data_IF_959377836612
#
_entry.id   IF_959377836612
#
_cell.length_a   1.000
_cell.length_b   1.000
_cell.length_c   1.000
_cell.angle_alpha   90.00
_cell.angle_beta   90.00
_cell.angle_gamma   90.00
#
_symmetry.space_group_name_H-M   'P 1'
#
loop_
_entity.id
_entity.type
_entity.pdbx_description
1 polymer ?
#
# COMPACT_ATOMS: atom_id res chain seq x y z
N UNK A 1 0.57 37.77 -14.99
CA UNK A 1 0.21 36.60 -14.78
C UNK A 1 -1.38 36.12 -15.59
N UNK A 2 -0.97 35.70 -16.66
CA UNK A 2 -2.58 35.30 -17.45
C UNK A 2 -2.86 34.35 -16.60
N UNK A 3 -4.30 34.57 -16.39
CA UNK A 3 -5.19 33.35 -16.45
C UNK A 3 -5.53 32.38 -16.67
N UNK A 4 -4.64 30.74 -16.45
CA UNK A 4 -4.90 29.71 -16.86
C UNK A 4 -6.44 29.57 -16.82
N UNK A 5 -7.17 29.64 -17.66
CA UNK A 5 -8.78 29.60 -17.57
C UNK A 5 -9.04 27.99 -18.56
N UNK A 6 -9.05 26.77 -17.37
CA UNK A 6 -9.39 25.02 -17.62
C UNK A 6 -10.92 25.64 -17.72
N UNK A 7 -11.62 25.78 -18.80
CA UNK A 7 -12.61 25.30 -19.14
C UNK A 7 -12.89 24.21 -19.57
N UNK A 8 -13.43 23.24 -19.19
CA UNK A 8 -14.26 21.69 -19.69
C UNK A 8 -14.37 20.69 -18.21
N UNK A 9 -15.25 20.52 -18.28
CA UNK A 9 -16.00 19.24 -17.18
C UNK A 9 -16.06 18.55 -18.17
N UNK A 10 -15.52 18.04 -19.50
CA UNK A 10 -15.91 17.27 -21.17
C UNK A 10 -14.41 15.99 -20.99
N UNK A 11 -14.97 14.77 -20.39
CA UNK A 11 -14.57 13.72 -20.08
C UNK A 11 -13.73 13.98 -21.41
N UNK A 12 -11.99 13.51 -21.09
CA UNK A 12 -11.24 13.14 -21.95
C UNK A 12 -11.24 12.39 -23.31
N UNK A 13 -10.75 12.18 -24.35
CA UNK A 13 -10.60 10.94 -24.97
C UNK A 13 -9.81 9.90 -24.46
N UNK A 14 -9.29 10.09 -23.90
CA UNK A 14 -8.18 9.14 -22.71
C UNK A 14 -8.93 8.48 -21.74
N UNK A 15 -10.10 9.19 -21.46
CA UNK A 15 -10.85 8.79 -20.07
C UNK A 15 -12.29 7.84 -21.17
N UNK A 16 -12.39 8.25 -22.22
CA UNK A 16 -13.61 7.36 -23.03
C UNK A 16 -12.79 6.11 -23.38
N UNK A 17 -11.51 6.14 -23.41
CA UNK A 17 -10.82 4.87 -23.66
C UNK A 17 -10.85 3.90 -22.71
N UNK A 18 -10.47 4.42 -21.68
CA UNK A 18 -10.09 3.64 -20.24
C UNK A 18 -11.42 3.04 -19.80
N UNK A 19 -12.62 4.12 -19.96
CA UNK A 19 -14.19 2.89 -19.68
C UNK A 19 -14.52 1.86 -20.07
N UNK A 20 -13.93 2.48 -21.59
CA UNK A 20 -14.25 1.15 -22.69
C UNK A 20 -13.44 -0.02 -22.67
N UNK A 21 -12.10 0.62 -22.26
CA UNK A 21 -11.36 -0.78 -22.12
C UNK A 21 -11.91 -2.18 -20.68
N UNK A 22 -12.42 -1.27 -19.57
CA UNK A 22 -12.93 -1.65 -18.73
C UNK A 22 -14.04 -2.65 -18.91
N UNK A 23 -14.92 -1.75 -19.93
CA UNK A 23 -16.15 -2.47 -20.08
C UNK A 23 -15.98 -3.40 -20.93
N UNK A 24 -15.10 -3.31 -22.08
CA UNK A 24 -14.59 -4.67 -22.45
C UNK A 24 -14.23 -5.83 -21.62
N UNK A 25 -13.26 -6.21 -21.12
CA UNK A 25 -12.86 -6.93 -20.14
C UNK A 25 -14.35 -7.48 -18.63
N UNK A 26 -14.95 -6.57 -18.51
CA UNK A 26 -16.11 -7.37 -17.67
C UNK A 26 -16.75 -7.80 -19.05
N UNK A 27 -17.04 -7.46 -20.16
CA UNK A 27 -17.95 -8.27 -21.20
C UNK A 27 -17.60 -9.32 -22.11
N UNK A 28 -16.10 -9.64 -22.03
CA UNK A 28 -15.44 -10.82 -22.13
C UNK A 28 -15.21 -11.76 -20.85
N UNK A 29 -15.80 -11.49 -19.37
CA UNK A 29 -15.65 -11.90 -18.38
C UNK A 29 -14.12 -12.21 -18.22
N UNK A 30 -13.09 -11.56 -18.75
CA UNK A 30 -11.83 -11.44 -18.45
C UNK A 30 -10.90 -11.61 -16.50
N UNK A 31 -10.74 -12.65 -16.60
CA UNK A 31 -10.07 -13.15 -14.95
C UNK A 31 -8.67 -12.73 -14.82
N UNK A 32 -8.14 -12.53 -13.61
CA UNK A 32 -7.02 -12.56 -13.35
C UNK A 32 -5.82 -13.67 -14.13
N UNK A 33 -5.14 -12.99 -14.99
CA UNK A 33 -4.00 -13.73 -15.85
C UNK A 33 -4.58 -14.11 -17.23
N UNK A 34 -5.70 -13.79 -17.24
CA UNK A 34 -6.22 -13.65 -19.12
C UNK A 34 -5.42 -12.52 -19.99
N UNK A 35 -5.45 -12.74 -21.13
CA UNK A 35 -4.44 -12.00 -22.24
C UNK A 35 -5.68 -10.82 -22.47
N UNK A 36 -4.82 -9.92 -22.79
CA UNK A 36 -5.44 -8.64 -23.64
C UNK A 36 -4.54 -8.22 -24.60
N UNK A 37 -5.51 -8.17 -25.75
CA UNK A 37 -5.37 -8.17 -27.20
C UNK A 37 -3.80 -6.77 -27.32
N UNK A 38 -2.75 -6.90 -28.03
CA UNK A 38 -2.05 -5.77 -27.83
C UNK A 38 -2.45 -4.61 -28.16
N UNK A 39 -1.29 -3.49 -28.33
CA UNK A 39 -1.69 -2.00 -28.84
C UNK A 39 -2.25 -1.78 -29.81
N UNK A 40 -1.76 -2.39 -30.88
CA UNK A 40 -2.22 -2.44 -32.25
C UNK A 40 -3.76 -2.79 -32.63
N UNK A 41 -4.18 -4.15 -31.95
CA UNK A 41 -5.01 -4.52 -32.05
C UNK A 41 -6.84 -3.97 -31.35
N UNK A 42 -6.18 -3.23 -30.19
CA UNK A 42 -7.14 -2.16 -29.21
C UNK A 42 -7.69 -1.00 -29.83
N UNK A 43 -6.33 -0.33 -30.69
CA UNK A 43 -6.27 0.90 -31.01
C UNK A 43 -7.47 0.60 -32.21
N UNK A 44 -7.04 0.11 -33.20
CA UNK A 44 -7.80 -0.57 -34.54
C UNK A 44 -9.53 -0.96 -33.88
N UNK A 45 -9.35 -1.38 -32.84
CA UNK A 45 -11.01 -1.84 -32.80
C UNK A 45 -11.56 -0.54 -31.98
N UNK A 46 -10.85 0.14 -31.21
CA UNK A 46 -11.27 1.70 -30.45
C UNK A 46 -11.49 2.81 -31.39
N UNK A 47 -10.84 2.52 -32.51
CA UNK A 47 -10.58 3.36 -34.10
C UNK A 47 -9.81 4.88 -33.26
N UNK A 48 -9.22 4.84 -32.38
CA UNK A 48 -8.20 5.48 -31.80
C UNK A 48 -6.79 5.64 -32.17
N UNK A 49 -5.95 7.11 -31.97
CA UNK A 49 -4.55 6.86 -32.02
C UNK A 49 -4.02 5.96 -30.85
N UNK A 50 -2.89 5.36 -31.50
CA UNK A 50 -1.75 4.54 -30.76
C UNK A 50 -1.35 5.48 -29.22
N UNK A 51 -1.07 6.82 -29.46
CA UNK A 51 -0.52 7.60 -28.27
C UNK A 51 -1.94 7.53 -27.34
N UNK A 52 -2.99 7.72 -27.67
CA UNK A 52 -4.22 7.67 -26.64
C UNK A 52 -4.61 6.21 -26.32
N UNK A 53 -4.61 5.37 -26.83
CA UNK A 53 -4.76 4.02 -26.05
C UNK A 53 -3.55 4.16 -24.66
N UNK A 54 -2.18 4.41 -25.58
CA UNK A 54 -0.79 4.26 -24.87
C UNK A 54 -1.09 4.69 -23.10
N UNK A 55 -1.46 6.02 -23.44
CA UNK A 55 -1.78 6.69 -22.23
C UNK A 55 -3.14 5.95 -21.37
N UNK A 56 -4.06 5.44 -22.03
CA UNK A 56 -5.16 4.86 -21.19
C UNK A 56 -4.21 3.61 -20.73
N UNK A 57 -3.75 2.88 -21.19
CA UNK A 57 -3.34 1.76 -21.04
C UNK A 57 -2.20 2.01 -19.60
N UNK A 58 -2.10 2.83 -19.65
CA UNK A 58 -0.31 3.10 -19.11
C UNK A 58 -1.37 3.59 -17.54
N UNK A 59 -2.36 4.06 -17.63
CA UNK A 59 -3.19 4.75 -16.16
C UNK A 59 -3.60 3.30 -15.43
N UNK A 60 -3.75 2.55 -16.27
CA UNK A 60 -4.62 1.07 -15.92
C UNK A 60 -3.12 0.46 -15.48
N UNK A 61 -2.06 0.30 -16.20
CA UNK A 61 -0.75 -0.28 -15.59
C UNK A 61 -0.65 0.27 -14.13
N UNK A 62 -0.65 1.42 -14.06
CA UNK A 62 -0.44 2.08 -12.41
C UNK A 62 -0.97 1.99 -11.71
N UNK A 63 -2.56 1.95 -11.78
CA UNK A 63 -3.65 1.05 -10.98
C UNK A 63 -3.42 -0.02 -10.41
N UNK A 64 -2.33 -0.84 -11.48
CA UNK A 64 -2.24 -2.55 -11.25
C UNK A 64 -3.17 -3.23 -11.64
N UNK A 65 -4.06 -2.80 -12.74
CA UNK A 65 -5.11 -3.75 -13.44
C UNK A 65 -4.52 -3.97 -14.74
N UNK A 66 -3.53 -3.91 -14.68
CA UNK A 66 -2.72 -4.68 -16.06
C UNK A 66 -0.94 -4.49 -15.56
N UNK A 67 -0.45 -5.85 -16.19
CA UNK A 67 0.24 -5.85 -16.30
C UNK A 67 1.31 -6.49 -16.99
N UNK A 68 2.24 -6.04 -17.72
CA UNK A 68 3.23 -6.46 -18.97
C UNK A 68 3.71 -7.46 -18.69
N UNK A 69 3.72 -8.77 -19.29
CA UNK A 69 4.80 -9.98 -18.85
C UNK A 69 5.30 -10.30 -20.08
N UNK A 70 6.95 -11.16 -19.59
CA UNK A 70 7.87 -11.49 -20.91
C UNK A 70 7.04 -12.88 -21.51
N UNK A 71 6.73 -12.48 -22.88
CA UNK A 71 6.46 -13.74 -23.51
C UNK A 71 4.76 -13.90 -23.91
N UNK A 72 4.34 -13.05 -22.86
CA UNK A 72 2.84 -13.69 -22.61
C UNK A 72 2.15 -11.79 -22.93
N UNK A 73 2.97 -10.55 -23.19
CA UNK A 73 2.12 -9.80 -23.39
C UNK A 73 1.89 -8.69 -21.86
N UNK A 74 0.45 -8.06 -22.63
CA UNK A 74 -0.64 -7.83 -21.27
C UNK A 74 -1.34 -8.45 -20.76
N UNK A 75 -1.63 -8.68 -19.37
CA UNK A 75 -2.45 -9.56 -18.85
C UNK A 75 -3.07 -9.01 -17.77
N UNK A 76 -4.41 -9.41 -17.37
CA UNK A 76 -5.22 -8.62 -16.32
C UNK A 76 -4.94 -9.06 -14.76
N UNK A 77 -4.70 -8.15 -14.38
CA UNK A 77 -4.40 -8.53 -12.97
C UNK A 77 -5.31 -7.99 -11.97
N UNK A 78 -5.18 -8.57 -10.65
CA UNK A 78 -6.16 -7.90 -9.62
C UNK A 78 -5.63 -6.82 -8.91
N UNK A 79 -6.00 -5.18 -9.32
CA UNK A 79 -5.60 -4.31 -8.69
C UNK A 79 -4.90 -4.39 -6.66
N UNK A 80 -4.75 -4.24 -6.46
CA UNK A 80 -4.13 -3.86 -5.12
C UNK A 80 -5.21 -2.58 -4.46
N UNK A 81 -5.56 -2.75 -3.63
CA UNK A 81 -6.52 -1.58 -3.43
C UNK A 81 -5.96 -0.48 -3.01
N UNK A 82 -4.90 -0.87 -2.09
CA UNK A 82 -3.51 0.06 -1.52
C UNK A 82 -2.40 0.80 -2.58
N UNK A 83 -2.30 -0.45 -3.87
CA UNK A 83 -1.05 -0.17 -4.69
C UNK A 83 -0.77 1.37 -4.83
N UNK A 84 -2.08 2.07 -5.25
CA UNK A 84 -1.36 3.92 -5.70
C UNK A 84 -1.23 4.67 -4.35
N UNK A 85 -1.69 4.14 -2.74
CA UNK A 85 -1.13 4.77 -2.27
C UNK A 85 0.09 4.69 -1.49
N UNK A 86 0.77 3.45 -2.22
CA UNK A 86 2.39 3.49 -1.57
C UNK A 86 3.30 4.42 -2.19
N UNK A 87 3.33 5.32 -3.44
CA UNK A 87 3.23 5.98 -4.21
C UNK A 87 3.19 7.86 -3.65
N UNK A 88 2.12 7.81 -2.97
CA UNK A 88 1.56 9.04 -2.22
C UNK A 88 1.97 9.03 -1.17
N UNK A 89 2.03 7.94 -0.33
CA UNK A 89 2.39 7.71 1.27
C UNK A 89 4.13 8.22 1.19
N UNK A 90 4.61 9.30 0.94
CA UNK A 90 5.76 9.46 0.81
C UNK A 90 6.26 10.28 2.10
N UNK A 91 6.94 9.92 3.57
CA UNK A 91 6.87 10.72 4.65
C UNK A 91 7.77 11.99 4.56
N UNK A 92 9.21 12.14 3.49
CA UNK A 92 9.41 13.14 3.10
C UNK A 92 8.75 14.43 2.69
N UNK A 93 7.09 14.05 2.14
CA UNK A 93 6.49 15.05 1.33
C UNK A 93 5.28 15.18 2.08
N UNK A 94 5.08 14.57 3.10
CA UNK A 94 3.42 14.69 4.17
C UNK A 94 3.82 15.45 4.84
N UNK A 95 2.83 16.33 4.90
CA UNK A 95 3.04 17.15 6.54
C UNK A 95 2.67 16.67 7.90
N UNK A 96 3.37 16.70 8.78
CA UNK A 96 3.47 16.26 10.31
C UNK A 96 1.77 16.16 10.61
N UNK A 97 1.10 16.36 10.48
CA UNK A 97 -0.09 16.42 10.75
C UNK A 97 -0.72 15.30 9.94
N UNK A 98 -0.45 15.15 8.40
CA UNK A 98 -1.02 14.05 7.79
C UNK A 98 0.00 12.54 8.12
N UNK A 99 1.08 12.37 8.96
CA UNK A 99 2.14 11.55 9.48
C UNK A 99 0.96 11.05 10.53
N UNK A 100 1.06 11.86 11.46
CA UNK A 100 -0.05 11.76 12.58
C UNK A 100 -1.09 11.00 12.22
N UNK A 101 -1.77 11.47 11.45
CA UNK A 101 -3.17 11.16 10.95
C UNK A 101 -3.32 9.35 10.40
N UNK A 102 -1.84 9.41 9.58
CA UNK A 102 -1.76 7.53 9.31
C UNK A 102 -1.45 6.83 10.71
N UNK A 103 -0.38 7.85 11.92
CA UNK A 103 -0.27 6.62 12.61
C UNK A 103 -1.64 6.52 13.41
N UNK A 104 -2.56 7.48 13.89
CA UNK A 104 -3.82 7.17 14.19
C UNK A 104 -4.89 6.07 13.62
N UNK A 105 -4.66 6.26 12.50
CA UNK A 105 -5.22 5.26 11.90
C UNK A 105 -5.08 3.74 12.02
N UNK A 106 -3.54 3.59 11.85
CA UNK A 106 -2.68 2.17 12.00
C UNK A 106 -3.47 1.71 13.44
N UNK A 107 -3.67 2.63 14.76
CA UNK A 107 -3.93 2.35 15.71
C UNK A 107 -5.45 2.05 16.07
N UNK A 108 -5.97 2.57 15.04
CA UNK A 108 -7.51 2.25 15.05
C UNK A 108 -7.78 1.06 14.24
N UNK A 109 -6.95 0.76 13.12
CA UNK A 109 -7.00 -0.29 12.83
C UNK A 109 -6.67 -1.60 13.56
N UNK A 110 -5.66 -1.26 14.08
CA UNK A 110 -4.85 -2.65 14.92
C UNK A 110 -5.75 -2.91 15.93
N UNK A 111 -6.51 -1.95 16.50
CA UNK A 111 -7.71 -2.24 17.79
C UNK A 111 -8.60 -2.98 16.93
N UNK A 112 -9.02 -2.42 15.68
CA UNK A 112 -10.37 -2.89 14.90
C UNK A 112 -10.24 -4.38 14.69
N UNK A 113 -8.51 -4.73 13.83
CA UNK A 113 -8.20 -6.74 14.40
C UNK A 113 -8.27 -7.31 15.11
N UNK A 114 -8.48 -7.16 16.11
CA UNK A 114 -7.81 -7.99 17.35
C UNK A 114 -8.66 -9.03 17.71
N UNK A 115 -10.24 -8.80 17.01
CA UNK A 115 -10.80 -10.33 17.02
C UNK A 115 -10.73 -10.87 15.89
N UNK A 116 -10.23 -10.64 14.86
CA UNK A 116 -10.13 -10.97 13.53
C UNK A 116 -8.59 -12.07 13.89
N UNK A 117 -8.00 -11.25 14.62
CA UNK A 117 -6.37 -12.04 15.04
C UNK A 117 -7.18 -13.40 16.15
N UNK A 118 -7.42 -13.28 17.03
CA UNK A 118 -8.31 -14.47 18.29
C UNK A 118 -9.07 -14.98 17.65
N UNK A 119 -9.37 -15.21 16.63
CA UNK A 119 -10.48 -16.29 15.36
C UNK A 119 -9.32 -17.17 14.74
N UNK A 120 -8.25 -16.60 14.54
CA UNK A 120 -7.54 -17.00 13.21
C UNK A 120 -5.75 -17.69 13.86
N UNK A 121 -5.85 -16.82 14.84
CA UNK A 121 -3.96 -17.33 15.65
C UNK A 121 -4.11 -18.82 15.93
N UNK A 122 -3.04 -19.30 15.64
CA UNK A 122 -2.64 -20.75 15.66
C UNK A 122 -1.51 -20.75 16.78
N UNK A 123 -1.14 -22.00 17.05
CA UNK A 123 -0.10 -22.31 18.31
C UNK A 123 1.08 -22.09 17.42
N UNK A 124 1.29 -21.97 16.40
CA UNK A 124 2.55 -22.15 15.10
C UNK A 124 2.81 -20.60 14.98
N UNK A 125 1.81 -19.12 14.78
CA UNK A 125 1.79 -18.70 14.83
C UNK A 125 2.33 -17.73 16.53
N UNK A 126 2.08 -18.23 17.18
CA UNK A 126 2.43 -17.76 18.58
C UNK A 126 3.70 -18.33 18.83
N UNK A 127 4.18 -19.21 18.36
CA UNK A 127 5.78 -19.80 18.61
C UNK A 127 6.56 -18.53 17.90
N UNK A 128 5.95 -18.16 16.20
CA UNK A 128 7.02 -17.85 15.34
C UNK A 128 6.98 -15.79 16.30
N UNK A 129 6.04 -15.43 16.97
CA UNK A 129 5.74 -14.19 17.64
C UNK A 129 6.22 -13.99 18.81
N UNK A 130 6.24 -15.34 19.12
CA UNK A 130 7.33 -15.29 20.48
C UNK A 130 8.92 -15.42 20.41
N UNK A 131 9.35 -16.05 18.98
CA UNK A 131 10.56 -16.02 18.34
C UNK A 131 11.45 -14.65 17.76
N UNK A 132 10.19 -13.66 17.25
CA UNK A 132 10.20 -12.16 16.87
C UNK A 132 10.32 -11.74 17.92
N UNK A 133 9.51 -11.45 19.00
CA UNK A 133 9.94 -10.86 20.20
C UNK A 133 11.36 -10.82 21.05
N UNK A 134 11.46 -12.14 21.02
CA UNK A 134 12.95 -12.53 21.82
C UNK A 134 14.03 -11.69 21.20
N UNK A 135 14.14 -12.04 19.04
CA UNK A 135 15.03 -11.64 18.92
C UNK A 135 14.99 -9.79 18.89
N UNK A 136 14.14 -9.20 19.10
CA UNK A 136 13.64 -7.90 19.83
C UNK A 136 14.93 -7.46 20.98
N UNK A 137 14.86 -8.20 21.68
CA UNK A 137 15.03 -8.09 23.35
C UNK A 137 16.47 -7.90 23.36
N UNK A 138 17.30 -8.63 22.46
CA UNK A 138 18.76 -8.96 22.17
C UNK A 138 19.26 -7.44 21.92
N UNK A 139 18.60 -6.27 22.00
CA UNK A 139 19.47 -5.40 21.49
C UNK A 139 19.42 -4.28 22.98
N UNK A 140 20.67 -3.99 23.34
CA UNK A 140 21.24 -3.73 24.56
C UNK A 140 20.52 -2.33 24.98
N UNK A 141 19.62 -1.74 24.72
CA UNK A 141 18.85 0.22 25.09
C UNK A 141 17.60 -0.23 25.13
N UNK A 142 17.23 -1.30 25.41
CA UNK A 142 15.65 -1.29 25.37
C UNK A 142 14.64 -0.55 24.21
N UNK A 143 15.54 -0.69 23.12
CA UNK A 143 14.62 -0.37 21.96
C UNK A 143 14.32 -1.64 20.90
N UNK A 144 13.03 -1.75 20.31
CA UNK A 144 12.77 -2.37 19.66
C UNK A 144 13.79 -2.67 18.69
N UNK A 145 14.32 -3.44 18.14
CA UNK A 145 15.19 -3.67 16.48
C UNK A 145 14.29 -2.81 15.46
N UNK A 146 14.02 -2.20 14.95
CA UNK A 146 13.36 -1.66 13.70
C UNK A 146 12.52 -2.87 12.92
N UNK A 147 13.47 -4.13 13.07
CA UNK A 147 13.26 -4.91 12.28
C UNK A 147 12.18 -5.89 12.67
N UNK A 148 12.48 -5.87 14.33
CA UNK A 148 11.62 -6.71 14.72
C UNK A 148 9.63 -6.35 15.08
N UNK A 149 10.17 -5.13 14.93
CA UNK A 149 8.65 -4.28 14.82
C UNK A 149 8.39 -4.75 13.94
N UNK A 150 8.99 -4.27 12.40
CA UNK A 150 8.05 -4.92 11.65
C UNK A 150 7.10 -5.75 11.08
N UNK A 151 8.66 -7.13 11.69
CA UNK A 151 7.95 -8.41 11.42
C UNK A 151 6.56 -8.94 12.59
N UNK A 152 6.83 -8.19 13.59
CA UNK A 152 5.96 -8.48 14.49
C UNK A 152 4.29 -7.92 13.96
N UNK A 153 4.72 -6.87 13.24
CA UNK A 153 3.22 -6.17 12.58
C UNK A 153 3.25 -6.90 11.76
N UNK A 154 3.45 -6.99 10.88
CA UNK A 154 3.75 -7.81 9.67
C UNK A 154 3.07 -9.12 9.59
N UNK A 155 3.69 -9.82 10.62
CA UNK A 155 2.94 -11.09 11.58
C UNK A 155 1.18 -11.09 11.66
N UNK A 156 1.21 -10.39 12.83
CA UNK A 156 -0.18 -9.89 13.14
C UNK A 156 -1.50 -9.35 11.73
N UNK A 157 -1.08 -8.68 11.29
CA UNK A 157 -2.15 -8.69 9.98
C UNK A 157 -1.62 -9.96 9.09
N UNK A 158 -1.14 -10.38 9.21
CA UNK A 158 -1.12 -12.03 8.09
C UNK A 158 -1.95 -12.60 9.09
N UNK A 159 -2.25 -12.80 10.26
CA UNK A 159 -2.84 -13.77 10.72
C UNK A 159 -4.23 -13.78 10.60
N UNK A 160 -4.77 -12.11 10.35
CA UNK A 160 -6.25 -11.99 9.80
C UNK A 160 -6.73 -12.54 8.71
N UNK A 161 -5.40 -13.13 7.88
CA UNK A 161 -5.97 -13.92 6.36
C UNK A 161 -6.84 -12.79 5.86
N UNK A 162 -6.32 -11.55 5.65
CA UNK A 162 -6.94 -9.97 5.09
C UNK A 162 -5.67 -9.38 4.37
N UNK A 163 -5.86 -10.32 2.59
CA UNK A 163 -4.57 -9.08 2.31
C UNK A 163 -4.59 -8.04 2.44
N UNK A 164 -5.66 -7.28 1.96
CA UNK A 164 -5.80 -5.82 2.00
C UNK A 164 -5.08 -4.99 3.54
N UNK A 165 -5.06 -5.69 4.59
CA UNK A 165 -4.69 -5.52 6.41
C UNK A 165 -2.93 -5.59 5.70
N UNK A 166 -2.84 -6.95 5.22
CA UNK A 166 -1.30 -7.51 5.25
C UNK A 166 -0.86 -6.67 4.30
N UNK A 167 -1.01 -5.93 3.47
CA UNK A 167 -0.72 -4.97 2.56
C UNK A 167 -0.29 -3.39 2.54
N UNK A 168 -1.43 -3.40 3.67
CA UNK A 168 -1.60 -1.89 4.48
C UNK A 168 -0.18 -1.74 5.59
N UNK A 169 0.64 -2.58 6.01
CA UNK A 169 2.04 -2.92 6.40
C UNK A 169 3.42 -2.21 5.35
N UNK A 170 3.08 -2.37 4.31
CA UNK A 170 3.90 -2.03 3.56
C UNK A 170 3.44 -0.85 3.04
N UNK A 171 2.55 -0.03 3.71
CA UNK A 171 2.39 1.52 3.41
C UNK A 171 2.61 2.49 4.26
N UNK A 172 2.16 1.67 5.66
CA UNK A 172 2.61 2.58 7.16
C UNK A 172 4.13 2.21 7.59
N UNK A 173 4.92 1.59 7.15
CA UNK A 173 6.40 0.92 7.44
C UNK A 173 7.39 2.20 6.92
N UNK A 174 7.37 2.83 5.91
CA UNK A 174 8.39 3.96 5.67
C UNK A 174 8.37 5.49 6.32
N UNK A 175 7.01 5.67 6.88
CA UNK A 175 6.30 6.16 7.70
C UNK A 175 6.25 6.27 9.05
N UNK A 176 6.49 4.67 9.62
CA UNK A 176 6.75 4.89 11.19
C UNK A 176 8.21 4.68 11.45
N UNK A 177 9.28 4.17 10.41
CA UNK A 177 10.44 4.29 10.64
C UNK A 177 11.40 5.79 10.51
N UNK A 178 10.94 6.54 9.45
CA UNK A 178 11.00 8.29 9.30
C UNK A 178 10.11 8.88 10.80
N UNK A 179 9.29 8.65 11.06
CA UNK A 179 8.72 8.97 12.47
C UNK A 179 9.62 8.73 13.64
N UNK A 180 9.43 7.64 13.49
CA UNK A 180 10.84 7.40 14.80
C UNK A 180 12.29 8.41 14.65
N UNK A 181 12.85 7.61 13.46
CA UNK A 181 13.97 8.47 13.41
C UNK A 181 13.95 10.06 13.99
N UNK A 182 13.11 11.03 12.65
CA UNK A 182 12.95 12.35 13.09
C UNK A 182 12.56 12.55 14.79
N UNK A 183 11.84 11.90 15.68
CA UNK A 183 11.31 11.81 16.69
C UNK A 183 11.73 11.70 18.13
N UNK A 184 13.51 10.55 17.50
CA UNK A 184 14.08 9.99 18.81
C UNK A 184 14.22 11.00 19.80
N UNK A 185 14.83 12.10 19.27
CA UNK A 185 15.67 13.28 20.24
C UNK A 185 14.29 13.61 21.30
N UNK A 186 13.56 13.98 20.58
CA UNK A 186 12.28 13.95 21.73
C UNK A 186 11.60 13.21 22.88
N UNK A 187 12.15 11.96 22.06
CA UNK A 187 11.11 10.60 23.01
C UNK A 187 12.33 10.17 23.68
N UNK A 188 13.64 10.26 23.81
CA UNK A 188 14.92 9.90 24.44
C UNK A 188 14.55 10.81 25.94
N UNK A 189 15.01 12.21 26.26
CA UNK A 189 14.45 12.64 27.19
C UNK A 189 12.86 11.90 28.32
N UNK A 190 12.37 11.72 27.29
CA UNK A 190 10.79 11.61 28.22
C UNK A 190 11.13 9.82 28.48
N UNK A 191 12.01 9.30 28.22
CA UNK A 191 12.43 7.72 28.38
C UNK A 191 12.78 7.71 29.74
N UNK A 192 14.33 8.61 29.94
CA UNK A 192 14.96 8.52 30.94
C UNK A 192 14.28 8.68 32.05
N UNK A 193 13.92 10.20 32.37
CA UNK A 193 12.87 10.07 33.50
C UNK A 193 11.97 9.30 33.47
N UNK A 194 11.27 8.55 32.80
CA UNK A 194 10.16 7.59 32.80
C UNK A 194 11.18 6.23 33.84
N UNK A 195 11.93 6.17 33.00
CA UNK A 195 13.32 5.32 33.85
C UNK A 195 13.37 5.50 35.47
N UNK A 196 13.89 7.20 35.37
CA UNK A 196 14.10 6.98 37.07
C UNK A 196 13.04 7.34 37.85
N UNK A 197 11.61 7.04 37.17
CA UNK A 197 10.81 7.16 38.12
C UNK A 197 10.01 5.36 38.31
N UNK A 198 10.70 4.66 37.77
CA UNK A 198 10.40 3.31 37.94
C UNK A 198 8.88 2.98 36.92
N UNK A 199 9.13 3.68 35.91
CA UNK A 199 7.69 3.19 35.32
C UNK A 199 7.45 2.41 34.48
N UNK A 200 9.30 2.17 33.49
CA UNK A 200 9.22 1.61 32.45
C UNK A 200 11.29 0.42 33.09
#
# INVERSE_FOLDING_TARGET
MERLRIQNNSVTLVDQVEDKLLNYFREKDLKNGDHIPNEMELAASLGVARSVLREALSRLKMMGMIETRTRRGMVLTEPSILGGMRRVVDPRILSEDALFDILGFRIALEIGICHEIFLHITPEDIAELEEIVNVGIMYENNEYAPFSEFAFHTKLYKITGNRTIAEFQNIVHPVMTFVKEKFREYLAPINVKLKEEGRI
#
